data_IF_087240531179
#
_entry.id   IF_087240531179
#
_cell.length_a   1.000
_cell.length_b   1.000
_cell.length_c   1.000
_cell.angle_alpha   90.00
_cell.angle_beta   90.00
_cell.angle_gamma   90.00
#
_symmetry.space_group_name_H-M   'P 1'
#
loop_
_entity.id
_entity.type
_entity.pdbx_description
1 polymer ?
#
# COMPACT_ATOMS: atom_id res chain seq x y z
N UNK A 1 26.92 15.04 -31.90
CA UNK A 1 26.70 13.73 -31.16
C UNK A 1 26.76 14.49 -29.73
N UNK A 2 25.09 13.58 -29.34
CA UNK A 2 24.73 13.82 -28.03
C UNK A 2 25.63 13.01 -26.84
N UNK A 3 26.35 13.61 -25.95
CA UNK A 3 26.99 13.27 -24.85
C UNK A 3 26.22 11.85 -24.28
N UNK A 4 26.32 10.46 -24.09
CA UNK A 4 25.54 10.00 -23.31
C UNK A 4 25.67 10.08 -22.22
N UNK A 5 23.92 10.67 -21.88
CA UNK A 5 23.44 10.83 -19.95
C UNK A 5 24.20 9.96 -19.61
N UNK A 6 24.75 10.55 -18.01
CA UNK A 6 25.28 9.62 -17.65
C UNK A 6 24.06 9.12 -16.57
N UNK A 7 24.31 7.50 -16.59
CA UNK A 7 23.07 6.78 -15.96
C UNK A 7 23.14 7.44 -14.18
N UNK A 8 21.76 6.75 -14.07
CA UNK A 8 21.73 8.22 -12.66
C UNK A 8 22.06 6.35 -11.31
N UNK A 9 22.77 7.08 -10.53
CA UNK A 9 23.02 6.65 -9.46
C UNK A 9 22.58 6.44 -8.07
N UNK A 10 22.20 5.19 -7.53
CA UNK A 10 21.82 4.70 -6.58
C UNK A 10 22.73 4.70 -5.46
N UNK A 11 22.66 5.76 -4.48
CA UNK A 11 23.77 5.50 -3.20
C UNK A 11 23.22 5.66 -2.38
N UNK A 12 23.90 4.05 -1.14
CA UNK A 12 23.72 4.18 -0.25
C UNK A 12 23.75 5.29 1.26
N UNK A 13 23.08 6.52 1.59
CA UNK A 13 23.29 7.81 1.66
C UNK A 13 23.52 7.56 3.43
N UNK A 14 22.43 6.78 3.66
CA UNK A 14 22.25 6.45 5.60
C UNK A 14 22.25 5.27 5.66
N UNK A 15 22.22 4.35 6.19
CA UNK A 15 21.96 3.03 7.31
C UNK A 15 22.04 2.55 8.13
N UNK A 16 21.25 2.48 9.04
CA UNK A 16 20.71 2.16 10.56
C UNK A 16 19.82 0.57 10.37
N UNK A 17 21.27 -0.12 11.58
CA UNK A 17 20.34 -1.68 11.91
C UNK A 17 19.82 -1.73 13.05
N UNK A 18 18.33 -2.21 13.00
CA UNK A 18 17.48 -2.29 13.77
C UNK A 18 17.33 -4.25 14.34
N UNK A 19 17.06 -4.44 15.50
CA UNK A 19 17.09 -5.53 16.31
C UNK A 19 15.83 -6.41 16.38
N UNK A 20 14.91 -5.97 15.15
CA UNK A 20 13.16 -6.24 15.46
C UNK A 20 13.33 -6.75 13.43
N UNK A 21 12.16 -7.48 13.15
CA UNK A 21 11.80 -7.68 11.83
C UNK A 21 11.11 -6.08 11.45
N UNK A 22 11.74 -5.61 10.46
CA UNK A 22 10.74 -4.53 9.91
C UNK A 22 10.40 -5.34 8.79
N UNK A 23 8.58 -4.65 8.48
CA UNK A 23 8.03 -5.00 7.70
C UNK A 23 7.45 -3.71 6.77
N UNK A 24 7.38 -2.71 7.08
CA UNK A 24 7.35 -1.73 6.40
C UNK A 24 8.23 -0.22 6.87
N UNK A 25 8.08 0.71 5.71
CA UNK A 25 8.84 2.17 6.78
C UNK A 25 7.97 3.33 5.67
N UNK A 26 7.81 4.63 6.17
CA UNK A 26 7.18 5.53 5.49
C UNK A 26 7.56 6.83 5.80
N UNK A 27 7.81 7.86 5.14
CA UNK A 27 8.18 9.19 5.15
C UNK A 27 6.90 10.17 5.82
N UNK A 28 7.17 10.72 6.86
CA UNK A 28 6.40 11.02 7.94
C UNK A 28 6.40 12.69 6.51
N UNK A 29 4.68 12.95 6.20
CA UNK A 29 4.99 13.93 5.44
C UNK A 29 5.27 15.36 5.77
N UNK A 30 6.41 15.78 4.86
CA UNK A 30 6.70 17.74 5.13
C UNK A 30 7.63 17.67 6.24
N UNK A 31 8.67 16.61 6.12
CA UNK A 31 9.85 16.68 6.97
C UNK A 31 10.55 15.70 6.88
N UNK A 32 11.63 15.49 7.76
CA UNK A 32 12.89 14.78 7.61
C UNK A 32 13.00 13.89 8.76
N UNK A 33 11.47 13.08 8.78
CA UNK A 33 11.25 12.06 9.73
C UNK A 33 10.68 10.87 9.04
N UNK A 34 10.92 9.43 9.32
CA UNK A 34 10.44 8.54 8.63
C UNK A 34 9.87 7.48 10.04
N UNK A 35 9.20 6.50 9.72
CA UNK A 35 8.24 5.74 10.66
C UNK A 35 8.81 4.28 9.83
N UNK A 36 9.50 3.67 11.11
CA UNK A 36 9.49 2.53 10.83
C UNK A 36 8.47 1.46 11.16
N UNK A 37 8.12 0.16 10.79
CA UNK A 37 6.75 -0.74 11.34
C UNK A 37 7.55 -2.28 11.67
N UNK A 38 6.80 -2.95 12.46
CA UNK A 38 7.69 -3.88 12.49
C UNK A 38 7.00 -5.01 13.80
N UNK A 39 7.99 -5.62 13.88
CA UNK A 39 7.25 -7.01 15.44
C UNK A 39 8.72 -7.04 16.43
N UNK A 40 8.67 -6.97 17.52
CA UNK A 40 10.19 -7.62 18.19
C UNK A 40 9.79 -9.14 18.56
N UNK A 41 10.61 -10.05 18.66
CA UNK A 41 10.93 -11.14 19.06
C UNK A 41 9.94 -11.96 19.75
N UNK A 42 9.37 -11.13 21.33
CA UNK A 42 8.60 -11.65 21.65
C UNK A 42 7.54 -11.05 21.07
N UNK A 43 7.37 -10.68 19.77
CA UNK A 43 5.81 -11.32 19.50
C UNK A 43 4.73 -9.66 19.27
N UNK A 44 5.49 -8.97 20.28
CA UNK A 44 4.43 -7.97 20.17
C UNK A 44 4.85 -6.58 19.31
N UNK A 45 4.22 -5.82 18.85
CA UNK A 45 4.82 -4.64 17.69
C UNK A 45 5.45 -3.39 18.10
N UNK A 46 6.04 -2.64 17.27
CA UNK A 46 7.08 -1.95 17.39
C UNK A 46 6.30 -0.71 15.88
N UNK A 47 6.67 0.50 16.23
CA UNK A 47 6.54 1.46 15.48
C UNK A 47 7.75 2.46 15.82
N UNK A 48 9.23 2.64 15.31
CA UNK A 48 9.82 3.16 15.39
C UNK A 48 9.86 4.80 14.64
N UNK A 49 10.15 6.07 15.26
CA UNK A 49 9.95 7.61 14.51
C UNK A 49 11.43 7.81 14.66
N UNK A 50 12.56 7.81 13.52
CA UNK A 50 13.20 8.57 12.84
C UNK A 50 13.62 9.72 12.40
N UNK A 51 14.84 10.20 12.66
CA UNK A 51 14.65 11.94 12.20
C UNK A 51 15.94 12.16 11.65
N UNK A 52 16.26 12.22 9.92
CA UNK A 52 17.60 12.69 9.40
C UNK A 52 18.50 14.07 10.01
N UNK A 53 19.73 13.79 10.67
CA UNK A 53 20.22 14.70 11.26
C UNK A 53 21.67 14.39 10.95
N UNK A 54 22.33 15.56 10.38
CA UNK A 54 23.78 15.89 9.89
C UNK A 54 23.90 14.04 9.18
N UNK A 55 23.58 13.43 8.54
CA UNK A 55 23.99 11.92 7.85
C UNK A 55 23.52 10.71 8.63
N UNK A 56 22.54 11.12 9.47
CA UNK A 56 22.47 9.77 10.78
C UNK A 56 20.91 10.01 10.77
N UNK A 57 20.69 8.37 10.58
CA UNK A 57 19.19 8.58 11.11
C UNK A 57 19.27 8.27 12.84
N UNK A 58 18.61 9.11 13.40
CA UNK A 58 18.48 9.29 15.34
C UNK A 58 17.24 8.77 14.95
N UNK A 59 17.27 7.95 16.46
CA UNK A 59 15.51 7.65 17.07
C UNK A 59 15.05 8.24 17.88
N UNK A 60 14.23 8.83 17.15
CA UNK A 60 13.15 10.11 17.85
C UNK A 60 12.42 9.60 18.80
N UNK A 61 11.42 8.02 18.49
CA UNK A 61 10.33 7.91 19.31
C UNK A 61 10.69 6.20 18.87
N UNK A 62 10.50 5.21 20.30
CA UNK A 62 10.07 4.07 20.22
C UNK A 62 8.67 3.92 20.82
N UNK A 63 7.77 3.21 20.28
CA UNK A 63 6.20 2.77 20.80
C UNK A 63 6.06 1.55 20.32
N UNK A 64 5.80 0.78 21.56
CA UNK A 64 5.78 -0.66 21.58
C UNK A 64 3.97 -1.11 21.41
N UNK A 65 3.51 -2.22 20.13
CA UNK A 65 2.02 -2.20 20.34
C UNK A 65 1.88 -3.65 20.71
N UNK A 66 1.16 -3.98 20.97
CA UNK A 66 0.48 -5.23 21.66
C UNK A 66 -0.06 -6.13 20.38
N UNK A 67 0.41 -5.74 19.48
CA UNK A 67 -0.03 -6.75 18.02
C UNK A 67 1.47 -6.02 16.72
N UNK A 68 2.30 -7.00 16.05
CA UNK A 68 3.11 -6.81 14.93
C UNK A 68 2.52 -6.18 13.88
N UNK A 69 2.75 -4.79 13.52
CA UNK A 69 2.64 -4.21 12.83
C UNK A 69 3.30 -4.39 11.12
N UNK A 70 1.96 -4.64 10.45
CA UNK A 70 2.68 -5.12 8.99
C UNK A 70 2.44 -4.26 8.07
N UNK A 71 2.38 -2.91 7.87
CA UNK A 71 1.87 -2.09 6.80
C UNK A 71 1.48 -0.34 7.18
N UNK A 72 1.77 0.28 6.64
CA UNK A 72 1.33 1.65 7.10
C UNK A 72 1.15 2.81 6.05
N UNK A 73 0.33 4.11 6.16
CA UNK A 73 0.25 4.98 4.86
C UNK A 73 -0.67 6.04 6.07
N UNK A 74 0.56 7.00 5.55
CA UNK A 74 -0.17 8.61 5.71
C UNK A 74 -1.26 9.16 4.51
N UNK A 75 -1.73 8.20 3.42
CA UNK A 75 -2.30 8.45 2.09
C UNK A 75 -3.67 9.61 2.45
N UNK A 76 -4.12 9.04 3.95
CA UNK A 76 -5.74 9.35 3.96
C UNK A 76 -5.36 10.51 5.08
N UNK A 77 -4.61 10.70 5.25
CA UNK A 77 -3.89 12.32 6.18
C UNK A 77 -4.12 13.47 5.73
N UNK A 78 -4.32 14.43 6.82
CA UNK A 78 -4.12 16.17 6.42
C UNK A 78 -3.03 16.00 6.61
N UNK A 79 -2.58 17.55 6.43
CA UNK A 79 -0.76 17.67 6.29
C UNK A 79 -0.28 17.86 7.86
N UNK A 80 -1.64 18.80 8.41
CA UNK A 80 -1.48 19.20 9.69
C UNK A 80 -1.85 17.82 10.39
N UNK A 81 -2.37 16.81 10.55
CA UNK A 81 -2.60 15.83 11.61
C UNK A 81 -1.34 15.11 11.28
N UNK A 82 -0.99 14.35 10.21
CA UNK A 82 -0.18 13.40 9.67
C UNK A 82 -0.25 12.47 10.29
N UNK A 83 -1.31 11.95 10.73
CA UNK A 83 -1.93 11.14 11.40
C UNK A 83 -1.17 9.66 10.56
N UNK A 84 -0.75 8.68 10.74
CA UNK A 84 -0.61 7.22 10.62
C UNK A 84 -1.47 6.48 10.49
N UNK A 85 -1.90 6.13 9.76
CA UNK A 85 -3.03 4.55 9.18
C UNK A 85 -1.77 3.14 9.51
N UNK A 86 -2.59 2.10 10.34
CA UNK A 86 -1.81 1.01 10.21
C UNK A 86 -2.85 0.00 10.20
N UNK A 87 -2.02 -1.61 9.51
CA UNK A 87 -2.56 -2.64 9.36
C UNK A 87 -1.70 -3.77 10.71
N UNK A 88 -2.65 -4.53 10.76
CA UNK A 88 -1.75 -5.03 12.06
C UNK A 88 -1.89 -6.91 11.25
N UNK A 89 -1.17 -7.55 12.59
CA UNK A 89 -1.45 -8.95 12.47
C UNK A 89 -2.47 -9.75 13.14
N UNK A 90 -3.25 -9.12 13.90
CA UNK A 90 -4.49 -9.07 14.18
C UNK A 90 -5.99 -8.78 12.77
N UNK A 91 -5.28 -8.24 12.25
CA UNK A 91 -6.41 -7.53 11.44
C UNK A 91 -7.47 -6.70 11.87
N UNK A 92 -6.98 -5.72 12.71
CA UNK A 92 -6.93 -4.31 13.40
C UNK A 92 -6.77 -3.34 12.06
N UNK A 93 -7.46 -2.05 11.78
CA UNK A 93 -7.17 -1.07 11.22
C UNK A 93 -7.17 0.23 12.66
N UNK A 94 -5.48 0.36 12.32
CA UNK A 94 -5.80 1.77 13.52
C UNK A 94 -5.22 2.81 12.74
N UNK A 95 -5.59 3.78 13.53
CA UNK A 95 -5.27 5.53 13.02
C UNK A 95 -4.39 6.25 14.28
N UNK A 96 -3.41 6.64 13.71
CA UNK A 96 -2.44 7.16 15.26
C UNK A 96 -2.41 8.62 15.05
N UNK A 97 -2.44 9.65 16.53
CA UNK A 97 -1.49 10.53 16.24
C UNK A 97 -0.23 10.33 16.86
N UNK A 98 0.74 10.85 16.02
CA UNK A 98 2.33 10.19 16.62
C UNK A 98 3.15 10.54 17.83
N UNK A 99 2.17 12.18 18.10
CA UNK A 99 2.56 12.72 19.25
C UNK A 99 1.80 12.84 20.39
N UNK A 100 0.86 11.74 20.06
CA UNK A 100 -0.07 11.09 21.37
C UNK A 100 -0.49 9.55 21.28
N UNK A 101 0.82 8.66 20.96
CA UNK A 101 0.50 7.26 20.21
C UNK A 101 0.28 6.65 21.36
N UNK A 102 -0.42 6.73 22.52
CA UNK A 102 -0.78 5.26 23.44
C UNK A 102 -1.73 4.80 23.05
N UNK A 103 -3.37 5.86 22.63
CA UNK A 103 -4.63 5.42 22.24
C UNK A 103 -4.65 5.98 20.67
N UNK A 104 -5.22 4.98 19.98
CA UNK A 104 -5.43 5.16 18.35
C UNK A 104 -6.35 6.66 17.95
N UNK A 105 -6.65 7.19 17.67
CA UNK A 105 -7.47 8.42 16.97
C UNK A 105 -8.63 7.66 16.19
N UNK A 106 -8.60 6.36 15.80
CA UNK A 106 -9.85 5.17 15.25
C UNK A 106 -8.88 4.39 15.36
N UNK A 107 -10.05 3.32 15.67
CA UNK A 107 -9.10 1.91 15.55
C UNK A 107 -10.58 1.00 15.47
N UNK A 108 -10.78 -0.25 14.64
CA UNK A 108 -11.79 -1.46 13.98
C UNK A 108 -10.59 -2.74 13.70
N UNK A 109 -11.38 -3.38 14.07
CA UNK A 109 -11.14 -4.81 14.01
C UNK A 109 -11.50 -4.83 12.62
N UNK A 110 -10.96 -4.44 11.34
CA UNK A 110 -10.85 -4.47 9.94
C UNK A 110 -11.54 -5.65 9.37
N UNK A 111 -10.81 -6.60 9.81
CA UNK A 111 -10.14 -8.30 9.00
C UNK A 111 -10.07 -9.24 10.40
N UNK A 112 -10.59 -10.53 9.97
CA UNK A 112 -10.82 -11.84 10.80
C UNK A 112 -8.77 -12.42 11.09
N UNK A 113 -8.26 -11.83 9.91
CA UNK A 113 -6.82 -12.15 9.51
C UNK A 113 -6.12 -11.39 9.60
N UNK A 114 -4.64 -11.22 9.32
CA UNK A 114 -3.49 -10.20 8.95
C UNK A 114 -3.76 -9.04 7.85
N UNK A 115 -3.93 -8.01 8.36
CA UNK A 115 -3.64 -6.78 7.22
C UNK A 115 -2.49 -6.94 6.44
N UNK A 116 -2.25 -7.66 5.35
CA UNK A 116 -1.26 -7.67 4.37
C UNK A 116 -0.50 -6.15 3.54
N UNK A 117 -1.76 -5.28 3.59
CA UNK A 117 -1.29 -4.33 3.04
C UNK A 117 -2.47 -3.44 3.13
N UNK A 118 -1.78 -2.24 3.29
CA UNK A 118 -2.66 -0.35 3.16
C UNK A 118 -2.62 0.22 1.96
N UNK A 119 -3.38 1.19 1.60
CA UNK A 119 -3.13 2.14 1.38
C UNK A 119 -4.39 3.63 1.63
N UNK A 120 -4.19 4.77 0.80
CA UNK A 120 -4.65 5.42 1.18
C UNK A 120 -4.93 6.90 -0.01
N UNK A 121 -5.45 7.71 0.21
CA UNK A 121 -5.98 9.20 -1.02
C UNK A 121 -7.26 9.72 -0.12
N UNK A 122 -6.78 10.69 -0.64
CA UNK A 122 -7.89 12.26 -0.25
C UNK A 122 -6.92 12.63 0.74
N UNK A 123 -5.97 12.35 1.08
CA UNK A 123 -4.76 13.23 2.28
C UNK A 123 -3.70 13.57 1.54
N UNK A 124 -3.20 14.88 2.21
CA UNK A 124 -1.84 15.53 1.93
C UNK A 124 -1.90 16.30 0.43
N UNK A 125 -3.10 16.86 -0.12
CA UNK A 125 -3.21 16.86 -1.22
C UNK A 125 -3.34 16.36 -2.07
N UNK A 126 -3.37 14.74 -1.96
CA UNK A 126 -3.12 13.82 -3.46
C UNK A 126 -4.57 13.29 -3.37
N UNK A 127 -5.00 13.19 -4.56
CA UNK A 127 -6.65 12.47 -5.12
C UNK A 127 -7.87 13.60 -4.39
N UNK A 128 -8.78 13.65 -5.22
CA UNK A 128 -10.07 14.51 -4.92
C UNK A 128 -10.77 13.54 -4.11
N UNK A 129 -11.77 14.37 -3.08
CA UNK A 129 -12.94 13.60 -2.86
C UNK A 129 -12.07 13.71 -1.10
N UNK A 130 -13.12 13.04 -0.43
CA UNK A 130 -12.60 12.21 0.79
C UNK A 130 -12.37 11.65 1.39
N UNK A 131 -11.02 11.59 1.96
CA UNK A 131 -9.93 10.91 2.67
C UNK A 131 -10.18 9.71 2.93
N UNK A 132 -10.02 8.00 2.04
CA UNK A 132 -10.37 7.10 2.65
C UNK A 132 -9.01 5.89 2.78
N UNK A 133 -8.87 5.59 2.97
CA UNK A 133 -7.82 3.76 3.43
C UNK A 133 -8.46 2.75 2.96
N UNK A 134 -8.00 1.91 2.31
CA UNK A 134 -8.39 0.63 1.52
C UNK A 134 -7.06 -0.27 2.35
N UNK A 135 -7.56 -1.25 2.86
CA UNK A 135 -7.08 -2.52 3.23
C UNK A 135 -7.01 -3.66 2.71
N UNK A 136 -6.08 -4.63 2.40
CA UNK A 136 -6.46 -5.87 2.10
C UNK A 136 -5.71 -6.79 2.74
N UNK A 137 -6.43 -7.91 3.15
CA UNK A 137 -6.07 -8.85 4.30
C UNK A 137 -6.35 -10.64 3.17
N UNK A 138 -5.49 -11.00 4.49
CA UNK A 138 -5.04 -12.62 3.85
C UNK A 138 -6.80 -13.65 4.49
N UNK A 139 -7.60 -12.54 4.55
CA UNK A 139 -8.94 -13.24 5.08
C UNK A 139 -9.40 -13.29 3.36
N UNK A 140 -9.13 -12.91 2.77
CA UNK A 140 -9.58 -12.35 1.47
C UNK A 140 -10.27 -11.57 0.83
N UNK A 141 -11.01 -10.38 1.60
CA UNK A 141 -11.35 -9.12 1.65
C UNK A 141 -10.54 -8.15 1.48
N UNK A 142 -10.93 -7.00 0.70
CA UNK A 142 -10.56 -6.10 0.65
C UNK A 142 -11.52 -4.85 0.79
N UNK A 143 -11.33 -3.80 2.06
CA UNK A 143 -12.24 -3.00 2.70
C UNK A 143 -11.34 -1.77 2.44
N UNK A 144 -12.56 -0.59 2.00
CA UNK A 144 -12.01 0.74 1.69
C UNK A 144 -12.72 1.49 3.08
N UNK A 145 -12.66 2.65 3.86
CA UNK A 145 -12.48 3.01 5.19
C UNK A 145 -12.50 4.73 5.07
N UNK A 146 -13.77 5.01 5.57
CA UNK A 146 -13.96 6.85 6.02
C UNK A 146 -13.38 6.56 7.26
N UNK A 147 -12.50 7.25 7.89
CA UNK A 147 -12.73 7.19 9.79
C UNK A 147 -13.34 8.29 10.25
N UNK A 148 -14.37 8.64 9.43
CA UNK A 148 -15.45 9.72 9.99
C UNK A 148 -16.46 8.47 10.52
N UNK A 149 -16.89 7.48 9.38
CA UNK A 149 -17.82 6.17 9.98
C UNK A 149 -16.98 5.48 10.80
N UNK A 150 -17.63 5.36 12.00
CA UNK A 150 -17.21 4.49 12.54
C UNK A 150 -17.83 3.09 12.61
N UNK A 151 -17.03 2.11 12.86
CA UNK A 151 -16.59 0.62 13.00
C UNK A 151 -17.23 -0.32 11.35
N UNK A 152 -17.68 0.38 10.87
CA UNK A 152 -18.09 -0.17 9.32
C UNK A 152 -17.10 0.45 8.16
N UNK A 153 -16.83 -0.50 6.80
CA UNK A 153 -16.62 0.09 5.97
C UNK A 153 -17.71 0.67 4.61
N UNK A 154 -16.91 1.87 4.40
CA UNK A 154 -17.85 2.21 3.21
C UNK A 154 -17.68 1.36 2.04
N UNK A 155 -16.60 0.41 1.54
CA UNK A 155 -17.26 -1.02 0.57
C UNK A 155 -16.05 -1.67 1.10
N UNK A 156 -16.58 -3.23 0.75
CA UNK A 156 -16.13 -4.47 0.90
C UNK A 156 -16.55 -5.33 -0.52
N UNK A 157 -15.25 -5.04 -0.88
CA UNK A 157 -14.74 -6.48 -2.01
C UNK A 157 -14.65 -7.50 -1.84
N UNK A 158 -15.20 -8.56 -2.11
CA UNK A 158 -15.13 -10.38 -1.25
C UNK A 158 -15.62 -11.13 -2.35
N UNK A 159 -15.21 -12.52 -2.84
CA UNK A 159 -15.32 -13.06 -3.35
C UNK A 159 -16.82 -13.34 -3.25
N UNK A 160 -17.45 -14.27 -4.22
CA UNK A 160 -18.91 -14.86 -4.35
C UNK A 160 -18.94 -15.59 -3.14
N UNK A 161 -20.30 -15.94 -2.46
CA UNK A 161 -20.76 -17.11 -1.56
C UNK A 161 -19.97 -18.15 -2.33
N UNK A 162 -19.43 -19.26 -1.79
CA UNK A 162 -19.53 -20.60 -2.34
C UNK A 162 -17.62 -20.48 -3.15
N UNK A 163 -17.05 -19.31 -3.18
CA UNK A 163 -15.95 -19.07 -3.85
C UNK A 163 -14.35 -19.57 -2.79
N UNK A 164 -13.50 -20.08 -3.27
CA UNK A 164 -12.49 -19.93 -2.31
C UNK A 164 -12.19 -18.45 -2.26
N UNK A 165 -11.97 -18.14 -1.24
CA UNK A 165 -11.10 -16.68 -0.21
C UNK A 165 -9.78 -17.17 -1.22
N UNK A 166 -9.44 -15.86 -1.08
CA UNK A 166 -7.93 -16.03 -2.06
C UNK A 166 -6.89 -14.78 -1.25
N UNK A 167 -5.95 -14.80 -0.66
CA UNK A 167 -5.23 -14.12 0.72
C UNK A 167 -4.54 -12.98 -0.41
N UNK A 168 -5.10 -11.46 -0.17
CA UNK A 168 -4.74 -10.37 -0.47
C UNK A 168 -3.26 -9.91 -0.40
N UNK A 169 -2.33 -9.62 -1.79
CA UNK A 169 -1.48 -9.17 -0.92
C UNK A 169 -0.86 -7.95 -1.19
N UNK A 170 -1.60 -7.19 -1.90
CA UNK A 170 -1.11 -5.93 -2.43
C UNK A 170 -2.52 -5.28 -2.83
N UNK A 171 -2.80 -3.66 -2.60
CA UNK A 171 -3.95 -3.18 -2.56
C UNK A 171 -3.42 -1.63 -3.20
N UNK A 172 -4.06 -0.81 -3.62
CA UNK A 172 -3.51 0.34 -4.45
C UNK A 172 -4.39 1.37 -5.51
N UNK A 173 -4.92 2.35 -4.29
CA UNK A 173 -5.29 3.52 -5.13
C UNK A 173 -5.07 4.07 -6.27
N UNK A 174 -6.30 4.22 -6.98
CA UNK A 174 -6.02 5.15 -8.86
C UNK A 174 -7.40 5.34 -8.71
N UNK A 175 -7.34 6.25 -10.05
CA UNK A 175 -8.31 6.75 -11.22
C UNK A 175 -8.93 8.04 -9.72
N UNK A 176 -8.28 8.66 -8.97
CA UNK A 176 -8.90 9.53 -8.03
C UNK A 176 -8.74 11.16 -8.10
N UNK A 177 -8.91 11.66 -9.49
CA UNK A 177 -9.02 13.09 -10.45
C UNK A 177 -10.15 13.97 -10.02
N UNK A 178 -11.16 13.36 -9.66
CA UNK A 178 -12.24 14.12 -8.98
C UNK A 178 -12.82 13.66 -7.87
N UNK A 179 -13.88 14.06 -7.27
CA UNK A 179 -15.02 14.14 -6.22
C UNK A 179 -15.25 12.59 -6.36
N UNK A 180 -15.70 11.76 -7.31
CA UNK A 180 -16.64 11.17 -7.47
C UNK A 180 -15.56 9.59 -8.22
N UNK A 181 -15.00 9.89 -8.39
CA UNK A 181 -14.11 8.72 -9.73
C UNK A 181 -13.18 8.55 -8.60
N UNK A 182 -13.03 7.50 -8.51
CA UNK A 182 -12.05 6.45 -7.25
C UNK A 182 -11.62 4.90 -7.89
N UNK A 183 -11.02 4.07 -8.37
CA UNK A 183 -10.48 3.22 -8.16
C UNK A 183 -9.57 2.34 -6.96
N UNK A 184 -9.96 1.09 -6.95
CA UNK A 184 -8.69 0.04 -6.35
C UNK A 184 -8.40 -1.17 -7.17
N UNK A 185 -7.46 -1.02 -7.28
CA UNK A 185 -6.95 -2.31 -7.58
C UNK A 185 -6.33 -3.55 -6.76
N UNK A 186 -6.34 -4.61 -6.62
CA UNK A 186 -6.02 -5.51 -5.12
C UNK A 186 -5.46 -7.07 -6.63
N UNK A 187 -3.94 -7.25 -5.50
CA UNK A 187 -3.16 -8.68 -5.69
C UNK A 187 -3.85 -9.21 -5.14
N UNK A 188 -3.82 -10.89 -5.31
CA UNK A 188 -3.68 -11.69 -4.73
C UNK A 188 -2.30 -13.03 -4.84
N UNK A 189 -2.64 -14.01 -3.68
CA UNK A 189 -1.41 -14.72 -3.97
C UNK A 189 -2.13 -16.16 -5.50
N UNK A 190 -2.35 -15.87 -5.67
CA UNK A 190 -2.69 -16.81 -6.69
C UNK A 190 -2.44 -16.59 -8.34
N UNK A 191 -1.92 -15.08 -8.15
CA UNK A 191 -1.96 -14.06 -9.05
C UNK A 191 -3.06 -13.25 -9.80
N UNK A 192 -4.14 -13.50 -9.38
CA UNK A 192 -5.10 -12.35 -9.69
C UNK A 192 -4.72 -11.27 -9.74
N UNK A 193 -5.39 -9.84 -10.49
CA UNK A 193 -5.71 -8.97 -10.17
C UNK A 193 -6.95 -7.98 -10.38
N UNK A 194 -7.44 -7.43 -9.70
CA UNK A 194 -8.64 -7.10 -9.80
C UNK A 194 -8.98 -5.71 -9.77
N UNK A 195 -9.57 -4.77 -10.56
CA UNK A 195 -9.85 -3.51 -10.65
C UNK A 195 -11.09 -2.97 -10.12
N UNK A 196 -11.49 -3.04 -9.12
CA UNK A 196 -12.49 -2.26 -8.75
C UNK A 196 -12.82 -0.66 -8.98
N UNK A 197 -14.70 -0.85 -9.34
CA UNK A 197 -14.60 0.70 -9.72
C UNK A 197 -15.25 1.22 -8.22
N UNK A 198 -15.26 2.33 -7.46
CA UNK A 198 -15.73 2.71 -6.66
C UNK A 198 -16.95 3.30 -6.12
N UNK A 199 -17.04 3.97 -7.20
CA UNK A 199 -18.23 4.67 -8.02
C UNK A 199 -19.63 3.74 -8.25
N UNK A 200 -19.45 3.40 -9.07
CA UNK A 200 -20.28 2.00 -9.56
C UNK A 200 -20.40 0.79 -8.80
N UNK A 201 -19.37 0.68 -7.96
CA UNK A 201 -19.47 -0.65 -6.86
C UNK A 201 -19.17 -2.20 -7.71
N UNK A 202 -18.30 -1.75 -8.88
CA UNK A 202 -18.24 -2.95 -9.76
C UNK A 202 -16.89 -2.92 -9.93
N UNK A 203 -16.74 -4.64 -10.83
CA UNK A 203 -15.76 -5.30 -11.12
C UNK A 203 -15.11 -4.81 -12.47
N UNK A 204 -14.24 -3.73 -12.30
CA UNK A 204 -13.91 -2.99 -14.38
C UNK A 204 -13.05 -3.86 -14.32
N UNK A 205 -12.59 -4.61 -13.97
CA UNK A 205 -11.29 -5.45 -15.01
C UNK A 205 -10.63 -6.38 -14.54
N UNK A 206 -10.44 -7.71 -14.41
CA UNK A 206 -9.64 -8.43 -14.23
C UNK A 206 -8.99 -9.45 -14.61
N UNK A 207 -7.52 -9.72 -14.22
CA UNK A 207 -6.51 -10.91 -15.24
C UNK A 207 -5.98 -11.18 -14.23
N UNK A 208 -5.40 -12.57 -14.64
CA UNK A 208 -4.57 -13.84 -13.47
C UNK A 208 -3.05 -13.52 -14.36
N UNK A 209 -1.74 -13.66 -13.59
CA UNK A 209 -0.08 -13.28 -13.93
C UNK A 209 0.30 -14.85 -13.63
N UNK A 210 -0.35 -15.48 -13.15
CA UNK A 210 0.03 -16.87 -12.63
C UNK A 210 0.89 -16.84 -11.58
N UNK A 211 1.12 -16.01 -10.73
CA UNK A 211 1.96 -15.66 -10.08
C UNK A 211 1.62 -14.91 -8.83
N UNK A 212 1.66 -14.96 -7.29
CA UNK A 212 0.94 -14.14 -6.64
C UNK A 212 1.69 -12.98 -7.12
N UNK A 213 0.67 -11.56 -6.70
CA UNK A 213 0.93 -10.15 -7.02
C UNK A 213 1.71 -10.00 -5.80
N UNK A 214 2.60 -9.32 -5.64
CA UNK A 214 3.76 -8.77 -4.75
C UNK A 214 3.38 -7.53 -4.47
N UNK A 215 3.20 -6.79 -5.51
CA UNK A 215 2.71 -5.08 -5.02
C UNK A 215 2.17 -4.54 -6.48
N UNK A 216 1.08 -3.68 -6.24
CA UNK A 216 0.51 -3.12 -7.12
C UNK A 216 0.82 -1.52 -6.81
N UNK A 217 0.96 -0.36 -8.15
CA UNK A 217 1.26 0.65 -7.90
C UNK A 217 0.86 1.29 -9.02
N UNK A 218 -0.45 2.08 -9.17
CA UNK A 218 -0.61 3.59 -10.12
C UNK A 218 1.16 4.48 -10.18
N UNK A 219 0.82 4.29 -11.50
CA UNK A 219 1.89 5.88 -11.81
C UNK A 219 1.62 7.18 -11.16
N UNK A 220 0.54 7.49 -11.07
CA UNK A 220 0.01 8.32 -9.77
C UNK A 220 -1.87 8.40 -9.79
N UNK A 221 -1.99 8.61 -8.79
CA UNK A 221 -3.29 8.23 -8.01
C UNK A 221 -4.50 9.25 -8.40
N UNK A 222 -3.38 10.23 -8.51
CA UNK A 222 -4.64 11.48 -8.39
C UNK A 222 -5.17 12.08 -10.24
N UNK A 223 -4.59 11.11 -10.84
CA UNK A 223 -5.31 11.46 -12.42
C UNK A 223 -6.36 10.43 -13.23
N UNK A 224 -6.64 10.15 -14.18
CA UNK A 224 -6.95 9.76 -14.64
C UNK A 224 -6.00 8.46 -14.66
N UNK A 225 -6.74 7.18 -14.96
CA UNK A 225 -5.40 6.01 -14.81
C UNK A 225 -4.37 6.03 -16.28
N UNK A 226 -2.98 5.69 -15.92
CA UNK A 226 -2.24 6.20 -17.14
C UNK A 226 -1.31 4.77 -16.92
N UNK A 227 -0.82 4.32 -15.85
CA UNK A 227 0.12 3.25 -16.06
C UNK A 227 -0.61 2.61 -14.68
N UNK A 228 -0.05 1.07 -14.44
CA UNK A 228 -0.54 0.14 -13.50
C UNK A 228 0.91 -0.67 -13.09
N UNK A 229 1.90 -0.66 -12.57
CA UNK A 229 2.43 -1.77 -12.43
C UNK A 229 2.37 -2.88 -11.77
N UNK A 230 2.39 -4.49 -11.86
CA UNK A 230 2.04 -5.48 -10.94
C UNK A 230 3.37 -6.36 -11.11
N UNK A 231 4.17 -6.35 -10.04
CA UNK A 231 5.46 -6.80 -9.26
C UNK A 231 4.93 -8.57 -8.77
N UNK A 232 5.54 -9.41 -9.12
CA UNK A 232 5.49 -11.32 -9.22
C UNK A 232 6.25 -11.87 -8.33
N UNK A 233 6.31 -13.25 -7.80
CA UNK A 233 7.06 -13.94 -7.70
C UNK A 233 7.69 -13.91 -9.03
N UNK A 234 8.99 -14.80 -9.02
CA UNK A 234 10.16 -15.29 -9.86
C UNK A 234 10.83 -14.01 -10.83
N UNK A 235 10.69 -12.77 -10.22
CA UNK A 235 11.61 -11.76 -10.26
C UNK A 235 11.09 -11.01 -11.75
N UNK A 236 9.56 -11.42 -11.98
CA UNK A 236 8.56 -10.93 -13.04
C UNK A 236 7.51 -9.09 -12.44
N UNK A 237 7.82 -8.18 -13.53
CA UNK A 237 6.72 -7.52 -13.11
C UNK A 237 6.06 -7.10 -14.75
N UNK A 238 4.72 -6.26 -14.65
CA UNK A 238 4.16 -6.01 -15.09
C UNK A 238 3.68 -4.67 -15.32
N UNK A 239 4.15 -3.93 -16.81
CA UNK A 239 3.27 -2.74 -16.71
C UNK A 239 1.96 -2.82 -17.50
N UNK A 240 1.23 -2.02 -17.09
CA UNK A 240 -0.17 -2.21 -18.09
C UNK A 240 -0.32 -0.23 -18.41
N UNK A 241 -0.77 -0.47 -19.46
CA UNK A 241 -1.52 0.56 -20.08
C UNK A 241 -2.43 0.83 -20.13
N UNK A 242 -3.16 2.34 -18.59
CA UNK A 242 -4.60 1.99 -18.47
C UNK A 242 -5.15 3.03 -18.81
N UNK A 243 -5.09 3.64 -20.01
CA UNK A 243 -6.32 4.90 -20.48
C UNK A 243 -6.82 4.12 -21.82
N UNK A 244 -6.35 2.43 -22.54
CA UNK A 244 -7.00 1.65 -23.30
C UNK A 244 -7.45 0.31 -22.66
N UNK A 245 -9.23 0.77 -22.76
CA UNK A 245 -9.72 -1.08 -22.27
C UNK A 245 -10.48 -1.44 -23.17
N UNK A 246 -9.78 -2.60 -23.63
CA UNK A 246 -10.64 -3.41 -24.57
C UNK A 246 -11.43 -4.94 -23.74
N UNK A 247 -12.48 -4.34 -24.44
CA UNK A 247 -13.97 -4.95 -23.79
C UNK A 247 -13.68 -6.50 -22.80
N UNK A 248 -12.93 -7.13 -23.80
CA UNK A 248 -12.61 -8.94 -23.87
C UNK A 248 -10.88 -8.93 -23.37
N UNK A 249 -10.36 -8.06 -23.66
CA UNK A 249 -9.02 -8.45 -23.75
C UNK A 249 -8.56 -7.46 -22.76
N UNK A 250 -8.96 -7.13 -21.58
CA UNK A 250 -8.36 -6.02 -20.95
C UNK A 250 -7.35 -5.06 -21.78
N UNK A 251 -6.31 -4.40 -20.57
CA UNK A 251 -5.61 -3.52 -21.30
C UNK A 251 -4.16 -3.77 -21.46
N UNK A 252 -3.66 -3.28 -22.65
CA UNK A 252 -2.51 -3.82 -23.39
C UNK A 252 -1.23 -3.83 -22.28
N UNK A 253 -0.22 -4.79 -21.91
CA UNK A 253 0.29 -4.83 -20.86
C UNK A 253 2.18 -5.33 -21.50
N UNK A 254 3.27 -5.02 -20.75
CA UNK A 254 4.39 -5.31 -21.02
C UNK A 254 5.20 -6.26 -20.03
N UNK A 255 5.48 -7.30 -20.34
CA UNK A 255 6.32 -7.87 -19.18
C UNK A 255 7.58 -7.74 -19.31
N UNK A 256 8.37 -7.76 -18.11
CA UNK A 256 10.20 -7.96 -17.76
C UNK A 256 9.81 -8.86 -16.66
N UNK A 257 10.88 -9.67 -17.08
CA UNK A 257 11.68 -10.43 -16.31
C UNK A 257 13.24 -10.03 -15.65
N UNK A 258 13.48 -10.08 -14.97
CA UNK A 258 15.02 -9.93 -14.26
C UNK A 258 15.93 -10.43 -14.68
N UNK A 259 15.52 -12.01 -14.48
CA UNK A 259 16.69 -13.17 -14.72
C UNK A 259 17.44 -13.24 -16.13
N UNK A 260 16.59 -12.67 -17.05
CA UNK A 260 17.14 -13.24 -18.02
C UNK A 260 18.78 -12.83 -19.19
N UNK A 261 19.21 -12.11 -18.04
CA UNK A 261 20.32 -11.15 -18.99
C UNK A 261 21.86 -11.26 -17.63
N UNK A 262 21.62 -11.52 -16.43
CA UNK A 262 22.82 -11.49 -15.74
C UNK A 262 24.23 -12.68 -16.38
N UNK A 263 24.53 -12.87 -17.58
CA UNK A 263 25.85 -13.42 -17.49
C UNK A 263 26.99 -12.58 -16.63
N UNK A 264 26.82 -13.31 -15.12
CA UNK A 264 27.80 -12.70 -14.62
C UNK A 264 28.79 -13.07 -15.48
N UNK A 265 29.86 -12.20 -15.84
CA UNK A 265 31.24 -12.06 -15.74
C UNK A 265 32.34 -11.94 -14.85
#
# INVERSE_FOLDING_TARGET
>A
MSSPLEKPQIIAHVQKSVNYTLFDCKWIPCSAKFVCLGNLARGSGILQIYEIQHGEAKLIREIEKTKPLKCGTFGASSLQQRYLATGDFGGNLNVWNLEAADTPVYSVKAHKEIINCIDGVGGLGIGEGAPEIVTGSRDGTVKVWDTRQKDTPVANMEAVEGESKRDCWTVAFGHAYNQEERAVCAGYDNGDIKLFDLRNMSLRWETNIRNGVCCLEFDRKDIMMNKLVATSLEGKFNVYDMRTQHPTKGFASVTEKFFSNFNLK
#
